data_IF_805061188588
#
_entry.id   IF_805061188588
#
_cell.length_a   1.000
_cell.length_b   1.000
_cell.length_c   1.000
_cell.angle_alpha   90.00
_cell.angle_beta   90.00
_cell.angle_gamma   90.00
#
_symmetry.space_group_name_H-M   'P 1'
#
loop_
_entity.id
_entity.type
_entity.pdbx_description
1 polymer ?
#
# COMPACT_ATOMS: atom_id res chain seq x y z
N UNK A 1 11.76 14.02 -27.11
CA UNK A 1 10.70 14.68 -26.53
C UNK A 1 10.20 13.72 -25.45
N UNK A 2 9.64 14.59 -24.50
CA UNK A 2 9.37 13.68 -22.84
C UNK A 2 8.34 12.60 -22.91
N UNK A 3 8.10 11.52 -22.95
CA UNK A 3 6.78 10.59 -23.05
C UNK A 3 6.37 11.12 -21.33
N UNK A 4 5.68 11.67 -21.05
CA UNK A 4 4.91 11.49 -19.75
C UNK A 4 4.57 9.92 -19.50
N UNK A 5 5.01 9.63 -18.51
CA UNK A 5 4.34 7.97 -18.08
C UNK A 5 2.82 9.20 -17.03
N UNK A 6 1.98 8.75 -18.00
CA UNK A 6 0.35 8.87 -17.70
C UNK A 6 0.27 7.35 -17.15
N UNK A 7 -1.00 6.93 -16.68
CA UNK A 7 -1.85 5.63 -16.49
C UNK A 7 -0.57 4.39 -15.35
N UNK A 8 -1.04 4.64 -14.10
CA UNK A 8 -1.41 3.74 -13.25
C UNK A 8 -3.21 3.84 -12.48
N UNK A 9 -4.03 3.40 -13.64
CA UNK A 9 -5.31 3.53 -13.30
C UNK A 9 -5.43 1.75 -13.11
N UNK A 10 -5.38 1.65 -11.59
CA UNK A 10 -6.40 0.68 -10.64
C UNK A 10 -7.71 0.77 -10.82
N UNK A 11 -8.57 0.78 -11.68
CA UNK A 11 -9.94 0.80 -11.83
C UNK A 11 -10.27 -0.14 -10.39
N UNK A 12 -11.03 0.55 -9.52
CA UNK A 12 -11.80 0.30 -8.63
C UNK A 12 -12.93 -0.57 -9.05
N UNK A 13 -12.64 -2.24 -8.85
CA UNK A 13 -14.21 -2.60 -9.22
C UNK A 13 -15.36 -2.52 -7.82
N UNK A 14 -16.28 -1.66 -8.28
CA UNK A 14 -17.54 -1.68 -7.02
C UNK A 14 -18.10 -3.38 -7.73
N UNK A 15 -18.09 -3.88 -6.44
CA UNK A 15 -18.76 -5.02 -6.15
C UNK A 15 -20.23 -4.20 -5.62
N UNK A 16 -20.96 -4.69 -6.89
CA UNK A 16 -22.57 -4.13 -6.09
C UNK A 16 -23.45 -5.38 -5.82
N UNK A 17 -23.33 -5.62 -4.65
CA UNK A 17 -23.74 -6.62 -4.04
C UNK A 17 -25.23 -6.73 -4.65
N UNK A 18 -26.11 -7.54 -5.66
CA UNK A 18 -27.20 -8.04 -5.70
C UNK A 18 -27.53 -9.40 -4.97
N UNK A 19 -27.90 -9.21 -3.61
CA UNK A 19 -28.95 -10.52 -2.82
C UNK A 19 -30.02 -10.83 -4.06
N UNK A 20 -30.47 -11.93 -4.04
CA UNK A 20 -31.55 -12.29 -4.59
C UNK A 20 -31.61 -13.74 -3.65
N UNK A 21 -32.45 -14.07 -2.53
CA UNK A 21 -32.87 -14.92 -2.10
C UNK A 21 -33.90 -15.71 -2.62
N UNK A 22 -33.70 -16.97 -3.03
CA UNK A 22 -35.05 -17.93 -2.87
C UNK A 22 -34.79 -19.31 -3.54
N UNK A 23 -35.15 -20.29 -2.35
CA UNK A 23 -36.12 -21.52 -2.31
C UNK A 23 -36.12 -22.28 -3.23
N UNK A 24 -35.74 -23.54 -2.23
CA UNK A 24 -36.65 -24.90 -2.33
C UNK A 24 -35.96 -26.01 -2.70
N UNK A 25 -35.76 -26.79 -1.38
CA UNK A 25 -35.95 -28.54 -1.43
C UNK A 25 -35.76 -29.54 -2.38
N UNK A 26 -35.23 -30.31 -1.65
CA UNK A 26 -35.40 -31.80 -2.18
C UNK A 26 -33.65 -32.67 -1.49
N UNK A 27 -34.97 -33.10 -0.18
CA UNK A 27 -34.51 -34.68 0.26
C UNK A 27 -33.48 -35.83 -0.64
N UNK A 28 -32.74 -36.55 0.36
CA UNK A 28 -33.10 -37.98 0.73
C UNK A 28 -31.86 -38.64 0.45
N UNK A 29 -31.63 -39.37 1.66
CA UNK A 29 -30.94 -40.64 2.05
C UNK A 29 -29.97 -41.22 2.85
N UNK A 30 -30.68 -41.83 3.74
CA UNK A 30 -29.99 -42.20 5.08
C UNK A 30 -30.22 -43.90 4.29
N UNK A 31 -28.93 -44.69 5.15
CA UNK A 31 -29.58 -45.71 5.80
C UNK A 31 -28.50 -46.37 6.75
N UNK A 32 -29.13 -46.25 8.30
CA UNK A 32 -28.77 -47.18 9.18
C UNK A 32 -27.63 -48.27 9.10
N UNK A 33 -27.18 -48.85 10.53
CA UNK A 33 -26.79 -49.78 11.00
C UNK A 33 -26.00 -49.48 12.97
N UNK A 34 -26.71 -49.87 14.01
CA UNK A 34 -26.34 -50.51 14.70
C UNK A 34 -24.96 -50.65 15.04
N UNK A 35 -24.60 -50.43 16.25
CA UNK A 35 -23.89 -51.82 17.60
C UNK A 35 -23.04 -51.28 18.34
N UNK A 36 -23.35 -50.63 19.40
CA UNK A 36 -22.36 -51.02 20.84
C UNK A 36 -20.85 -50.88 20.98
N UNK A 37 -21.07 -50.25 22.12
CA UNK A 37 -19.99 -50.33 23.47
C UNK A 37 -18.42 -49.53 23.33
N UNK A 38 -18.35 -48.88 24.26
CA UNK A 38 -16.98 -48.65 25.23
C UNK A 38 -15.92 -48.18 24.56
N UNK A 39 -15.56 -46.66 25.08
CA UNK A 39 -14.47 -46.59 25.87
C UNK A 39 -14.20 -44.98 25.95
N UNK A 40 -13.87 -44.59 27.42
CA UNK A 40 -13.20 -43.11 27.37
C UNK A 40 -11.84 -43.66 27.61
N UNK A 41 -11.12 -42.51 26.81
CA UNK A 41 -9.61 -41.87 27.17
C UNK A 41 -9.89 -40.20 27.64
N UNK A 42 -9.42 -40.09 29.17
CA UNK A 42 -9.01 -38.89 29.13
C UNK A 42 -8.13 -38.11 28.15
N UNK A 43 -8.65 -37.52 27.34
CA UNK A 43 -7.83 -36.16 26.65
C UNK A 43 -6.54 -35.17 27.63
N UNK A 44 -4.98 -35.85 27.42
CA UNK A 44 -4.17 -35.22 28.38
C UNK A 44 -4.27 -33.16 27.40
N UNK A 45 -4.74 -32.32 27.97
CA UNK A 45 -4.28 -31.08 27.64
C UNK A 45 -2.76 -30.30 27.82
N UNK A 46 -2.34 -31.20 26.66
CA UNK A 46 -1.03 -30.99 26.73
C UNK A 46 -1.61 -28.91 26.01
N UNK A 47 -1.29 -28.00 26.57
CA UNK A 47 -1.33 -26.68 26.22
C UNK A 47 -0.21 -26.10 25.59
N UNK A 48 0.27 -26.24 24.23
CA UNK A 48 0.97 -26.18 23.75
C UNK A 48 1.45 -24.43 24.25
N UNK A 49 2.51 -23.75 24.27
CA UNK A 49 3.10 -22.57 24.70
C UNK A 49 3.00 -21.98 23.33
N UNK A 50 1.31 -20.85 22.81
CA UNK A 50 1.66 -20.15 22.15
C UNK A 50 2.26 -19.00 22.90
N UNK A 51 3.83 -18.91 22.46
CA UNK A 51 4.72 -18.05 22.13
C UNK A 51 4.15 -16.83 21.10
N UNK A 52 3.87 -15.92 21.99
CA UNK A 52 3.22 -14.74 20.67
C UNK A 52 4.56 -14.42 20.22
N UNK A 53 4.63 -14.67 18.26
CA UNK A 53 5.15 -14.15 17.47
C UNK A 53 4.61 -12.84 18.06
N UNK A 54 6.17 -11.93 18.49
CA UNK A 54 6.47 -10.66 18.02
C UNK A 54 6.17 -10.00 16.61
N UNK A 55 4.73 -9.84 16.27
CA UNK A 55 4.59 -9.76 15.01
C UNK A 55 4.79 -8.11 15.21
N UNK A 56 5.34 -7.60 15.09
CA UNK A 56 6.29 -6.52 15.40
C UNK A 56 6.23 -5.39 13.77
N UNK A 57 5.05 -5.71 13.13
CA UNK A 57 4.00 -5.31 12.38
C UNK A 57 3.50 -3.88 12.33
N UNK A 58 4.04 -2.88 12.54
CA UNK A 58 2.63 -2.04 12.71
C UNK A 58 1.58 -1.93 12.73
N UNK A 59 0.54 -2.76 13.54
CA UNK A 59 -0.76 -2.69 13.32
C UNK A 59 -1.23 -1.38 13.83
N UNK A 60 -1.48 -0.49 12.72
CA UNK A 60 -1.92 0.64 12.40
C UNK A 60 -3.50 0.37 13.17
N UNK A 61 -3.82 1.51 14.18
CA UNK A 61 -5.29 1.01 14.29
C UNK A 61 -6.12 2.25 14.36
N UNK A 62 -7.42 2.75 14.58
CA UNK A 62 -8.03 3.99 13.40
C UNK A 62 -7.27 5.07 15.05
N UNK A 63 -7.05 4.45 15.86
CA UNK A 63 -6.31 5.64 17.20
C UNK A 63 -5.04 5.87 16.81
N UNK A 64 -4.27 5.32 15.91
CA UNK A 64 -3.01 5.65 15.68
C UNK A 64 -3.04 6.08 14.12
N UNK A 65 -4.18 6.19 13.40
CA UNK A 65 -4.49 6.84 12.09
C UNK A 65 -4.75 8.13 11.95
N UNK A 66 -5.21 8.45 13.65
CA UNK A 66 -5.90 10.22 13.89
C UNK A 66 -4.36 10.45 14.47
N UNK A 67 -3.98 9.94 15.09
CA UNK A 67 -2.70 10.59 15.64
C UNK A 67 -1.40 11.06 14.57
N UNK A 68 -1.25 10.19 13.29
CA UNK A 68 -0.67 10.37 12.42
C UNK A 68 -1.23 11.66 11.60
N UNK A 69 -2.19 11.42 10.91
CA UNK A 69 -3.64 12.28 10.09
C UNK A 69 -3.11 13.56 10.93
N UNK A 70 -2.95 13.74 12.01
CA UNK A 70 -2.89 15.04 13.51
C UNK A 70 -1.79 15.98 13.55
N UNK A 71 -0.69 15.14 12.98
CA UNK A 71 0.84 15.70 13.00
C UNK A 71 0.49 16.98 12.13
N UNK A 72 1.09 18.02 12.22
CA UNK A 72 1.04 19.20 11.84
C UNK A 72 1.80 19.34 10.40
N UNK A 73 2.83 18.57 10.14
CA UNK A 73 2.99 18.58 9.07
C UNK A 73 2.40 17.83 7.82
N UNK A 74 1.63 16.89 8.39
CA UNK A 74 0.36 16.64 7.75
C UNK A 74 -0.61 17.67 7.91
N UNK A 75 -1.04 18.04 8.42
CA UNK A 75 -2.09 19.09 8.72
C UNK A 75 -1.65 20.37 7.34
N UNK A 76 -0.28 20.47 7.67
CA UNK A 76 0.11 21.21 6.78
C UNK A 76 -0.22 21.16 4.88
N UNK A 77 -0.36 19.85 5.14
CA UNK A 77 -1.32 19.42 3.12
C UNK A 77 -2.39 20.13 3.46
N UNK A 78 -3.13 19.59 3.90
CA UNK A 78 -4.95 19.68 3.69
C UNK A 78 -5.64 18.80 5.69
N UNK A 79 -6.66 19.63 5.74
CA UNK A 79 -7.52 19.86 7.40
C UNK A 79 -7.78 18.34 7.16
N UNK A 80 -7.58 17.12 7.58
CA UNK A 80 -8.61 15.84 7.65
C UNK A 80 -9.59 16.29 8.23
N UNK A 81 -10.46 15.11 7.72
CA UNK A 81 -12.13 14.95 8.50
C UNK A 81 -11.95 13.48 8.00
N UNK A 82 -13.44 12.58 8.73
CA UNK A 82 -13.24 11.30 8.81
C UNK A 82 -12.75 10.40 8.54
N UNK A 83 -11.76 10.12 9.36
CA UNK A 83 -10.22 9.07 9.35
C UNK A 83 -10.46 7.76 9.49
N UNK A 84 -10.11 6.85 8.36
CA UNK A 84 -9.90 5.84 9.04
C UNK A 84 -8.69 4.74 8.21
N UNK A 85 -8.61 3.63 9.31
CA UNK A 85 -7.45 2.53 8.52
C UNK A 85 -8.26 1.92 7.39
N UNK A 86 -7.43 1.62 6.23
CA UNK A 86 -7.92 1.14 5.60
C UNK A 86 -6.74 0.18 4.41
N UNK A 87 -7.45 -0.91 3.87
CA UNK A 87 -6.02 -1.93 2.78
C UNK A 87 -6.37 -1.26 1.55
N UNK A 88 -5.30 -0.60 1.37
CA UNK A 88 -4.96 -0.11 -0.15
C UNK A 88 -3.19 -0.89 -0.71
N UNK A 89 -3.91 -1.11 -1.95
CA UNK A 89 -3.33 -1.60 -2.63
C UNK A 89 -2.85 -2.98 -1.85
N UNK A 90 -2.81 -3.48 -1.20
CA UNK A 90 -2.52 -4.47 0.10
C UNK A 90 -1.43 -4.18 1.24
N UNK A 91 -2.00 -2.34 1.81
CA UNK A 91 -0.70 -1.99 2.46
C UNK A 91 -2.01 -1.46 3.51
N UNK A 92 -1.93 -1.51 4.60
CA UNK A 92 -2.59 -0.19 5.81
C UNK A 92 -2.19 1.00 5.43
N UNK A 93 -3.45 1.85 5.00
CA UNK A 93 -3.13 2.69 4.60
C UNK A 93 -4.17 3.97 5.81
N UNK A 94 -3.67 4.99 6.32
CA UNK A 94 -4.63 5.83 6.40
C UNK A 94 -5.42 6.77 5.61
N UNK A 95 -6.62 6.96 5.72
CA UNK A 95 -7.18 8.02 5.19
C UNK A 95 -8.31 8.60 5.63
N UNK A 96 -7.99 9.60 5.19
CA UNK A 96 -9.26 11.05 5.50
C UNK A 96 -9.55 11.94 4.66
N UNK A 97 -11.02 11.75 4.45
CA UNK A 97 -12.00 12.91 3.44
C UNK A 97 -10.97 14.01 3.87
N UNK A 98 -10.96 14.95 3.33
CA UNK A 98 -10.60 16.78 2.94
C UNK A 98 -12.02 17.70 3.20
N UNK A 99 -11.77 18.46 4.43
CA UNK A 99 -12.97 19.01 4.61
C UNK A 99 -12.84 19.93 3.34
N UNK A 100 -14.30 19.93 2.77
CA UNK A 100 -14.76 21.23 1.67
C UNK A 100 -14.94 20.18 0.62
N UNK A 101 -14.79 19.20 -0.12
CA UNK A 101 -15.26 18.46 -1.10
C UNK A 101 -15.10 17.17 -1.06
N UNK A 102 -14.73 16.61 -2.31
CA UNK A 102 -15.01 14.73 -2.25
C UNK A 102 -13.04 14.40 -1.92
N UNK A 103 -12.63 15.23 -1.92
CA UNK A 103 -10.94 14.61 -1.97
C UNK A 103 -10.53 14.07 -0.92
N UNK A 104 -9.45 13.09 -0.56
CA UNK A 104 -8.85 12.06 0.28
C UNK A 104 -7.31 12.78 -0.14
N UNK A 105 -6.91 12.45 1.74
CA UNK A 105 -6.12 12.31 1.86
C UNK A 105 -5.11 10.90 2.58
N UNK A 106 -4.45 10.03 2.14
CA UNK A 106 -3.84 8.77 1.95
C UNK A 106 -2.63 9.00 2.82
N UNK A 107 -2.12 8.34 3.86
CA UNK A 107 -0.97 8.29 4.68
C UNK A 107 -0.61 6.72 5.10
N UNK A 108 0.86 5.98 4.74
CA UNK A 108 1.38 4.69 4.70
C UNK A 108 2.56 5.00 5.10
N UNK A 109 2.51 4.28 5.88
CA UNK A 109 4.25 3.94 6.89
C UNK A 109 4.33 2.31 6.76
N UNK A 110 5.21 1.75 6.02
CA UNK A 110 5.11 0.24 6.34
C UNK A 110 6.47 -0.52 6.30
N UNK A 111 6.72 -1.41 6.67
CA UNK A 111 8.20 -1.82 6.87
C UNK A 111 8.57 -2.11 5.04
N UNK A 112 9.65 -2.01 3.99
CA UNK A 112 9.76 -1.95 2.87
C UNK A 112 9.54 -3.10 2.55
N UNK A 113 10.02 -4.47 3.01
CA UNK A 113 9.80 -5.19 2.45
C UNK A 113 8.40 -5.91 2.52
N UNK A 114 7.58 -5.24 3.00
CA UNK A 114 6.22 -5.49 2.78
C UNK A 114 5.64 -4.75 1.81
N UNK A 115 6.27 -3.41 1.41
CA UNK A 115 6.09 -2.82 0.05
C UNK A 115 6.49 -3.57 -0.76
N UNK A 116 7.42 -3.79 -0.97
CA UNK A 116 8.24 -4.90 -2.08
C UNK A 116 7.25 -6.20 -2.69
N UNK A 117 6.35 -6.61 -1.30
CA UNK A 117 5.56 -7.59 -1.72
C UNK A 117 4.50 -7.06 -2.97
N UNK A 118 3.96 -6.51 -2.66
CA UNK A 118 3.05 -5.32 -3.01
C UNK A 118 3.10 -4.88 -4.05
N UNK A 119 4.55 -4.55 -4.93
CA UNK A 119 4.13 -3.91 -6.13
C UNK A 119 4.97 -4.73 -7.01
N UNK A 120 5.29 -5.87 -6.82
CA UNK A 120 5.33 -7.26 -7.67
C UNK A 120 4.40 -7.11 -8.82
N UNK A 121 3.26 -7.45 -8.60
CA UNK A 121 2.15 -7.00 -9.63
C UNK A 121 2.25 -5.84 -10.55
N UNK A 122 2.52 -4.59 -10.03
CA UNK A 122 2.46 -3.42 -10.95
C UNK A 122 3.48 -3.43 -11.72
N UNK A 123 5.19 -3.76 -11.32
CA UNK A 123 5.87 -3.76 -12.10
C UNK A 123 5.78 -4.93 -13.33
N UNK A 124 5.28 -5.95 -13.11
CA UNK A 124 5.23 -6.90 -14.54
C UNK A 124 3.84 -6.15 -15.04
N UNK A 125 3.05 -5.29 -14.84
CA UNK A 125 2.28 -5.13 -15.61
C UNK A 125 3.17 -3.81 -16.62
N UNK A 126 3.78 -2.78 -16.09
CA UNK A 126 4.40 -2.03 -16.64
C UNK A 126 5.50 -2.45 -17.60
N UNK A 127 6.48 -3.82 -17.43
CA UNK A 127 6.90 -4.74 -17.96
C UNK A 127 5.95 -4.96 -19.63
N UNK A 128 5.00 -5.76 -19.29
CA UNK A 128 4.16 -6.36 -20.06
C UNK A 128 3.41 -5.35 -20.98
N UNK A 129 2.87 -4.31 -20.80
CA UNK A 129 3.01 -3.26 -21.06
C UNK A 129 3.74 -2.44 -21.86
N UNK A 130 5.21 -2.32 -21.84
CA UNK A 130 6.13 -1.68 -23.14
C UNK A 130 5.79 -0.66 -22.45
N UNK A 131 5.51 0.37 -21.46
CA UNK A 131 5.12 1.64 -21.07
C UNK A 131 6.87 2.37 -21.06
N UNK A 132 7.72 1.40 -20.76
CA UNK A 132 9.27 2.41 -20.75
C UNK A 132 9.42 1.99 -22.44
N UNK A 133 9.96 3.65 -22.30
CA UNK A 133 10.98 3.69 -23.76
C UNK A 133 12.16 3.72 -23.74
N UNK A 134 12.57 3.25 -22.55
CA UNK A 134 14.18 3.20 -22.51
C UNK A 134 14.79 2.10 -21.76
N UNK A 135 15.62 1.39 -22.44
CA UNK A 135 16.12 0.17 -22.85
C UNK A 135 16.87 -0.21 -20.92
N UNK A 136 17.66 1.08 -20.42
CA UNK A 136 18.05 0.67 -18.98
C UNK A 136 17.07 0.37 -18.19
N UNK A 137 15.82 1.23 -18.04
CA UNK A 137 14.90 1.27 -17.42
C UNK A 137 14.81 0.16 -17.12
N UNK A 138 14.32 -0.34 -18.53
CA UNK A 138 13.44 -1.90 -18.81
C UNK A 138 14.42 -2.70 -18.20
N UNK A 139 15.49 -2.97 -18.32
CA UNK A 139 16.69 -3.81 -17.54
C UNK A 139 16.52 -3.28 -16.18
N UNK A 140 16.72 -2.57 -15.30
CA UNK A 140 16.09 -2.24 -14.26
C UNK A 140 15.04 -3.14 -13.47
N UNK A 141 14.01 -2.65 -14.26
CA UNK A 141 12.95 -3.40 -13.93
C UNK A 141 12.50 -4.43 -14.07
N UNK A 142 13.05 -5.64 -14.68
CA UNK A 142 13.05 -6.75 -14.84
C UNK A 142 14.19 -7.00 -13.84
N UNK A 143 15.51 -7.24 -13.62
CA UNK A 143 16.32 -7.11 -12.86
C UNK A 143 15.61 -7.10 -10.85
N UNK A 144 14.88 -5.72 -10.98
CA UNK A 144 13.85 -5.85 -9.27
C UNK A 144 12.96 -7.13 -9.22
N UNK A 145 12.25 -7.01 -10.22
CA UNK A 145 10.92 -8.30 -10.70
C UNK A 145 11.62 -9.82 -10.59
N UNK A 146 12.88 -9.83 -11.20
CA UNK A 146 13.48 -11.05 -10.54
C UNK A 146 13.87 -11.43 -9.44
N UNK A 147 14.69 -10.45 -8.56
CA UNK A 147 14.86 -10.39 -7.38
C UNK A 147 13.56 -10.29 -6.46
N UNK A 148 12.32 -9.93 -6.79
CA UNK A 148 11.15 -10.47 -6.01
C UNK A 148 10.52 -11.86 -6.11
N UNK A 149 11.20 -12.13 -7.29
CA UNK A 149 10.93 -13.40 -7.53
C UNK A 149 11.62 -14.83 -7.38
N UNK A 150 12.58 -14.37 -6.99
CA UNK A 150 14.04 -15.35 -6.09
C UNK A 150 13.21 -15.96 -5.29
N UNK A 151 12.47 -15.31 -4.11
CA UNK A 151 11.76 -16.38 -3.45
C UNK A 151 12.49 -16.57 -1.65
N UNK A 152 14.01 -15.62 -1.93
CA UNK A 152 14.63 -15.54 -1.25
C UNK A 152 14.04 -14.50 0.20
N UNK A 153 12.94 -13.73 0.06
CA UNK A 153 12.63 -12.41 0.94
C UNK A 153 13.37 -11.48 0.56
N UNK A 154 13.22 -10.20 0.61
CA UNK A 154 14.30 -9.06 0.85
C UNK A 154 14.20 -8.78 2.53
N UNK A 155 15.18 -8.40 2.99
CA UNK A 155 15.64 -7.54 4.09
C UNK A 155 14.85 -5.75 3.89
N UNK A 156 14.89 -5.42 5.18
CA UNK A 156 13.95 -4.37 5.02
C UNK A 156 14.75 -2.90 4.20
N UNK A 157 16.12 -3.07 3.86
CA UNK A 157 16.84 -2.53 3.84
C UNK A 157 17.14 -2.58 2.73
N UNK A 158 17.44 -3.82 1.97
CA UNK A 158 16.83 -3.88 0.26
C UNK A 158 16.27 -4.03 -0.56
N UNK A 159 14.93 -3.78 0.38
CA UNK A 159 14.21 -3.52 0.27
C UNK A 159 13.69 -1.94 -0.09
N UNK A 160 14.31 -0.90 0.72
CA UNK A 160 14.36 0.60 0.02
C UNK A 160 15.92 0.44 -1.05
N UNK A 161 16.68 -0.38 -1.23
CA UNK A 161 17.29 -0.13 -2.45
C UNK A 161 16.66 -0.32 -3.46
N UNK A 162 16.05 -1.70 -3.56
CA UNK A 162 14.82 -1.75 -4.48
C UNK A 162 13.97 -0.79 -5.03
N UNK A 163 13.64 -0.02 -3.96
CA UNK A 163 12.47 1.38 -4.11
C UNK A 163 13.42 2.28 -4.98
N UNK A 164 14.64 2.50 -4.75
CA UNK A 164 15.34 3.51 -4.91
C UNK A 164 15.55 3.42 -6.16
N UNK A 165 16.13 2.23 -6.75
CA UNK A 165 16.64 1.59 -8.02
C UNK A 165 15.06 1.84 -9.10
N UNK A 166 13.95 1.47 -8.46
CA UNK A 166 12.75 1.09 -9.70
C UNK A 166 11.37 2.22 -9.57
N UNK A 167 11.89 2.94 -8.77
CA UNK A 167 10.79 3.86 -8.43
C UNK A 167 11.84 5.68 -8.40
N UNK A 168 12.74 5.96 -8.02
CA UNK A 168 13.75 6.91 -8.17
C UNK A 168 14.52 7.57 -8.77
N UNK A 169 15.37 6.37 -9.27
CA UNK A 169 16.36 6.41 -10.47
C UNK A 169 15.62 6.42 -11.85
N UNK A 170 14.35 5.38 -12.20
CA UNK A 170 13.77 5.23 -13.25
C UNK A 170 13.61 6.54 -13.91
N UNK A 171 12.73 7.72 -12.73
CA UNK A 171 12.42 8.87 -12.88
C UNK A 171 13.53 10.14 -13.24
N UNK A 172 14.62 9.61 -13.11
CA UNK A 172 15.54 10.65 -13.67
C UNK A 172 15.71 11.57 -12.10
N UNK A 173 15.57 11.02 -10.44
CA UNK A 173 15.83 11.93 -9.72
C UNK A 173 17.57 12.10 -9.76
N UNK A 174 17.94 13.06 -8.71
CA UNK A 174 19.36 13.19 -8.37
C UNK A 174 19.91 11.62 -7.74
N UNK A 175 21.04 11.41 -7.82
CA UNK A 175 21.76 10.40 -7.17
C UNK A 175 21.80 10.97 -6.02
N UNK A 176 21.39 9.48 -5.28
CA UNK A 176 21.43 9.49 -3.64
C UNK A 176 19.74 10.13 -3.14
N UNK A 177 19.18 10.37 -3.82
CA UNK A 177 17.93 10.74 -3.62
C UNK A 177 17.05 9.30 -3.18
N UNK A 178 16.28 9.81 -2.43
CA UNK A 178 15.94 8.13 -1.61
C UNK A 178 13.93 8.37 -1.59
N UNK A 179 13.59 9.54 -2.36
CA UNK A 179 11.93 9.84 -2.77
C UNK A 179 11.85 10.53 -3.60
N UNK A 180 10.26 10.04 -3.93
CA UNK A 180 9.78 10.97 -5.29
C UNK A 180 8.76 11.81 -5.52
N UNK A 181 8.26 12.10 -6.10
CA UNK A 181 6.92 13.02 -5.79
C UNK A 181 6.27 12.87 -7.26
N UNK A 182 5.07 12.32 -7.43
CA UNK A 182 4.57 12.13 -8.84
C UNK A 182 3.24 12.74 -8.95
N UNK A 183 2.80 13.24 -10.00
CA UNK A 183 1.67 14.40 -9.87
C UNK A 183 0.89 13.46 -11.44
N UNK A 184 -0.69 13.05 -11.01
CA UNK A 184 -1.33 12.17 -12.06
C UNK A 184 -2.37 13.13 -12.74
N UNK A 185 -2.63 12.75 -13.83
CA UNK A 185 -2.01 12.23 -14.60
C UNK A 185 -0.84 13.00 -15.42
N UNK A 186 -0.98 14.42 -14.79
CA UNK A 186 -0.33 15.09 -15.31
C UNK A 186 0.07 16.50 -14.54
N UNK A 187 0.84 17.54 -14.68
CA UNK A 187 0.92 18.47 -13.80
C UNK A 187 -0.13 19.43 -14.08
N UNK A 188 -0.43 19.79 -15.27
CA UNK A 188 -1.46 20.49 -15.69
C UNK A 188 -2.87 20.38 -15.71
N UNK A 189 -3.04 18.82 -15.60
CA UNK A 189 -4.74 18.65 -15.01
C UNK A 189 -4.27 17.40 -13.71
N UNK A 190 -3.63 17.84 -12.54
CA UNK A 190 -3.82 16.56 -11.46
C UNK A 190 -4.42 16.66 -10.60
N UNK A 191 -5.09 15.38 -11.15
CA UNK A 191 -5.81 14.13 -10.04
C UNK A 191 -5.36 13.82 -8.74
N UNK A 192 -4.35 13.62 -8.66
CA UNK A 192 -3.38 12.79 -7.76
C UNK A 192 -2.04 13.74 -7.80
N UNK A 193 -1.79 14.00 -6.33
CA UNK A 193 -0.26 13.87 -6.06
C UNK A 193 0.33 12.71 -5.08
N UNK A 194 1.32 12.58 -5.15
CA UNK A 194 1.50 11.18 -4.32
C UNK A 194 3.24 11.07 -4.48
N UNK A 195 3.52 11.30 -2.74
CA UNK A 195 5.16 11.79 -2.54
C UNK A 195 5.75 10.47 -1.80
N UNK A 196 6.46 9.42 -1.97
CA UNK A 196 7.07 8.52 -1.50
C UNK A 196 8.59 8.20 -1.37
N UNK A 197 8.72 8.21 -0.28
CA UNK A 197 10.26 7.82 0.22
C UNK A 197 10.56 6.54 0.58
N UNK A 198 11.55 5.75 1.08
CA UNK A 198 11.96 4.87 1.53
C UNK A 198 13.41 5.23 2.21
N UNK A 199 13.40 4.88 3.33
CA UNK A 199 14.70 4.70 4.16
C UNK A 199 14.76 4.06 5.53
N UNK A 200 16.38 2.95 5.58
CA UNK A 200 16.16 2.97 7.06
C UNK A 200 15.39 1.49 7.47
N UNK A 201 15.20 1.06 5.99
CA UNK A 201 14.43 -0.01 5.82
C UNK A 201 12.21 0.38 6.17
N UNK A 202 12.25 1.73 5.94
CA UNK A 202 11.32 1.94 6.15
C UNK A 202 10.89 3.04 4.63
N UNK A 203 9.15 2.43 4.54
CA UNK A 203 8.20 2.97 3.27
C UNK A 203 7.39 3.49 3.64
N UNK A 204 7.50 4.92 3.16
CA UNK A 204 6.51 5.75 3.24
C UNK A 204 5.41 6.79 1.88
N UNK A 205 4.34 6.72 2.56
CA UNK A 205 3.55 7.32 0.70
C UNK A 205 2.75 8.31 1.61
N UNK A 206 2.22 9.51 1.13
CA UNK A 206 1.58 10.49 1.49
C UNK A 206 1.04 10.68 0.13
N UNK A 207 -0.23 10.68 0.02
CA UNK A 207 -1.16 11.14 -1.61
C UNK A 207 -2.42 11.96 -1.43
N UNK A 208 -2.47 12.83 -1.85
CA UNK A 208 -3.90 13.47 -2.02
C UNK A 208 -4.11 13.00 -3.61
N UNK A 209 -6.13 12.61 -3.76
CA UNK A 209 -6.66 12.14 -4.06
C UNK A 209 -7.77 13.26 -4.80
N UNK A 210 -8.14 13.70 -5.80
CA UNK A 210 -9.55 14.75 -5.90
C UNK A 210 -10.26 14.03 -7.30
N UNK A 211 -11.48 14.31 -6.87
CA UNK A 211 -12.44 14.52 -7.58
C UNK A 211 -12.37 15.29 -8.94
N UNK A 212 -11.63 16.09 -8.90
CA UNK A 212 -11.46 16.94 -9.86
C UNK A 212 -9.63 17.67 -9.84
N UNK A 213 -9.38 18.46 -10.45
CA UNK A 213 -7.78 18.84 -10.84
C UNK A 213 -7.49 19.54 -9.43
N UNK A 214 -6.48 19.08 -9.13
CA UNK A 214 -5.77 19.97 -7.34
C UNK A 214 -5.56 21.04 -8.02
N UNK A 215 -5.54 22.16 -7.46
CA UNK A 215 -5.41 23.60 -7.81
C UNK A 215 -3.83 23.76 -6.73
N UNK A 216 -2.98 24.47 -7.80
CA UNK A 216 -1.72 24.61 -7.19
C UNK A 216 -0.86 22.97 -6.62
N UNK A 217 -0.70 22.44 -7.38
CA UNK A 217 -0.37 21.20 -7.17
C UNK A 217 1.13 21.48 -6.26
N UNK A 218 1.71 22.21 -6.97
CA UNK A 218 3.25 22.58 -6.70
C UNK A 218 3.15 23.45 -5.22
N UNK A 219 2.37 23.80 -4.42
CA UNK A 219 2.13 24.14 -3.75
C UNK A 219 1.84 23.18 -2.17
N UNK A 220 1.63 22.00 -2.80
CA UNK A 220 1.51 21.06 -1.86
C UNK A 220 2.55 20.13 -1.90
N UNK A 221 3.38 19.96 -2.81
CA UNK A 221 4.66 19.00 -3.12
C UNK A 221 5.52 19.69 -1.69
N UNK A 222 5.82 20.36 -1.82
CA UNK A 222 7.18 20.47 -0.03
C UNK A 222 6.54 20.20 0.88
N UNK A 223 4.76 20.50 1.25
CA UNK A 223 4.43 19.96 2.81
C UNK A 223 4.11 18.65 2.43
N UNK A 224 4.34 18.00 1.38
CA UNK A 224 3.97 16.66 1.26
C UNK A 224 5.68 15.79 1.43
N UNK A 225 6.67 16.49 0.69
CA UNK A 225 7.83 16.12 1.42
C UNK A 225 8.39 16.82 3.46
N UNK A 226 7.72 17.42 3.18
CA UNK A 226 7.82 17.83 4.91
C UNK A 226 7.34 16.29 5.63
N UNK A 227 6.20 16.04 5.32
CA UNK A 227 5.40 15.07 6.32
C UNK A 227 6.37 14.06 5.71
N UNK A 228 6.68 13.45 4.91
CA UNK A 228 7.96 11.84 4.43
C UNK A 228 8.83 12.57 5.21
N UNK A 229 9.76 13.54 5.41
CA UNK A 229 10.71 13.76 5.93
C UNK A 229 10.51 13.58 8.12
N UNK A 230 9.21 14.30 7.97
CA UNK A 230 8.89 13.71 9.85
C UNK A 230 8.51 12.50 9.81
N UNK A 231 8.27 11.54 9.33
CA UNK A 231 8.29 10.11 9.27
C UNK A 231 9.47 9.26 9.49
N UNK A 232 10.17 9.99 8.50
CA UNK A 232 11.73 9.40 8.68
C UNK A 232 12.72 10.01 9.87
N UNK A 233 12.48 10.90 10.09
CA UNK A 233 13.42 11.70 10.71
C UNK A 233 12.99 11.69 12.32
N UNK A 234 11.85 11.53 12.41
CA UNK A 234 10.85 11.82 13.89
C UNK A 234 10.66 10.66 14.63
N UNK A 235 9.87 11.16 15.60
CA UNK A 235 9.79 10.02 17.09
C UNK A 235 8.77 9.11 16.97
N UNK A 236 8.45 8.66 15.33
CA UNK A 236 7.30 7.86 14.80
C UNK A 236 9.04 6.03 14.61
N UNK A 237 10.13 6.41 15.39
CA UNK A 237 11.47 5.59 15.37
C UNK A 237 10.98 4.91 16.70
#
# INVERSE_FOLDING_TARGET
MKCLLAAFVVPALFLAGCSDDQGASGRAGDPASAASSSDSPTESTTEIPTEPTDDSGMAQSDDDCEALLDADEVRAIATPDEVRLLTVAGSPTCVARLSGDLSQLNVSITPADVWARTVKVAIRQVIDQGLLDDAENQAKLQEGLDLLESGDGLDPDQACDLFTTMVVDIQGRPEGSNNVVNVVPSPDEPLSINAQACSDGVYTSVSVIAPSPIKNPEALQPKMMAALDHFHEGPLR
#
